data_IF_623430228689
#
_entry.id   IF_623430228689
#
_cell.length_a   1.000
_cell.length_b   1.000
_cell.length_c   1.000
_cell.angle_alpha   90.00
_cell.angle_beta   90.00
_cell.angle_gamma   90.00
#
_symmetry.space_group_name_H-M   'P 1'
#
loop_
_entity.id
_entity.type
_entity.pdbx_description
1 polymer ?
#
# COMPACT_ATOMS: atom_id res chain seq x y z
N UNK A 1 14.16 40.32 47.32
CA UNK A 1 12.51 39.90 46.70
C UNK A 1 13.38 39.76 45.37
N UNK A 2 13.41 38.08 45.44
CA UNK A 2 14.17 37.90 43.78
C UNK A 2 12.65 37.45 43.01
N UNK A 3 12.99 38.06 42.05
CA UNK A 3 12.15 38.32 40.97
C UNK A 3 11.73 37.04 40.29
N UNK A 4 10.71 36.16 40.48
CA UNK A 4 10.52 35.28 39.81
C UNK A 4 9.60 35.34 38.70
N UNK A 5 9.16 36.53 38.32
CA UNK A 5 8.62 36.87 36.89
C UNK A 5 9.66 36.15 35.97
N UNK A 6 10.56 36.58 35.63
CA UNK A 6 11.00 35.89 33.77
C UNK A 6 11.17 34.86 34.03
N UNK A 7 11.51 33.97 34.99
CA UNK A 7 11.43 32.59 35.05
C UNK A 7 10.55 31.86 34.57
N UNK A 8 9.29 31.79 34.81
CA UNK A 8 7.98 31.85 34.33
C UNK A 8 7.69 31.82 33.12
N UNK A 9 7.66 33.00 32.34
CA UNK A 9 7.66 33.85 31.41
C UNK A 9 8.41 32.76 30.51
N UNK A 10 9.86 32.54 30.28
CA UNK A 10 10.71 31.40 30.15
C UNK A 10 9.88 29.72 29.94
N UNK A 11 9.35 29.52 31.13
CA UNK A 11 8.85 28.10 30.65
C UNK A 11 7.47 28.16 30.19
N UNK A 12 6.46 29.14 30.24
CA UNK A 12 5.61 29.20 29.63
C UNK A 12 5.84 29.00 27.82
N UNK A 13 6.67 29.87 27.56
CA UNK A 13 7.68 29.88 26.26
C UNK A 13 7.94 28.46 25.94
N UNK A 14 8.43 27.83 26.64
CA UNK A 14 8.88 26.71 26.21
C UNK A 14 7.52 25.74 25.91
N UNK A 15 6.83 25.52 26.71
CA UNK A 15 5.59 24.88 26.85
C UNK A 15 4.62 25.27 25.48
N UNK A 16 4.77 26.33 24.64
CA UNK A 16 4.12 26.84 23.81
C UNK A 16 4.92 25.83 22.70
N UNK A 17 6.12 26.30 22.57
CA UNK A 17 6.83 25.80 21.00
C UNK A 17 6.32 23.95 21.05
N UNK A 18 6.49 23.18 22.50
CA UNK A 18 6.06 22.12 22.24
C UNK A 18 4.42 21.54 21.98
N UNK A 19 3.77 22.63 21.53
CA UNK A 19 2.82 22.22 21.06
C UNK A 19 2.30 23.01 19.71
N UNK A 20 3.02 22.90 19.29
CA UNK A 20 3.19 23.25 17.90
C UNK A 20 3.60 22.16 17.08
N UNK A 21 3.73 20.91 17.70
CA UNK A 21 4.19 19.69 16.42
C UNK A 21 2.98 19.69 15.98
N UNK A 22 1.93 19.02 15.74
CA UNK A 22 0.36 19.03 14.94
C UNK A 22 0.50 19.69 14.02
N UNK A 23 1.13 19.38 12.61
CA UNK A 23 1.05 20.05 11.27
C UNK A 23 -0.38 18.81 10.72
N UNK A 24 -0.93 19.76 10.25
CA UNK A 24 -2.04 18.88 9.31
C UNK A 24 -0.92 17.77 8.56
N UNK A 25 -1.51 16.75 8.37
CA UNK A 25 -1.11 15.94 7.29
C UNK A 25 -1.37 16.75 5.75
N UNK A 26 -0.08 17.28 4.90
CA UNK A 26 0.11 17.25 3.58
C UNK A 26 -1.27 16.94 2.24
N UNK A 27 -2.09 17.85 1.82
CA UNK A 27 -3.28 17.46 1.69
C UNK A 27 -2.93 16.48 0.15
N UNK A 28 -2.90 15.01 -0.04
CA UNK A 28 -2.84 14.22 -1.05
C UNK A 28 -3.49 14.77 -2.16
N UNK A 29 -2.83 15.10 -3.03
CA UNK A 29 -3.22 14.72 -4.24
C UNK A 29 -4.57 14.73 -4.95
N UNK A 30 -5.43 15.09 -4.95
CA UNK A 30 -6.83 14.09 -6.00
C UNK A 30 -6.41 13.26 -7.02
N UNK A 31 -6.54 11.96 -6.55
CA UNK A 31 -6.55 11.09 -7.59
C UNK A 31 -4.89 10.04 -7.30
N UNK A 32 -4.41 10.66 -5.96
CA UNK A 32 -2.99 10.16 -5.66
C UNK A 32 -3.28 8.93 -4.42
N UNK A 33 -2.38 7.67 -4.37
CA UNK A 33 -2.51 6.82 -3.29
C UNK A 33 -1.31 6.65 -2.65
N UNK A 34 -1.13 7.25 -1.22
CA UNK A 34 0.33 6.94 -0.78
C UNK A 34 -0.10 5.91 0.07
N UNK A 35 0.79 5.03 -0.12
CA UNK A 35 0.66 3.62 0.87
C UNK A 35 2.27 3.52 1.39
N UNK A 36 2.39 3.51 3.23
CA UNK A 36 3.01 3.08 3.81
C UNK A 36 3.63 1.29 3.37
N UNK A 37 4.88 1.19 3.11
CA UNK A 37 5.47 -0.14 3.08
C UNK A 37 6.16 -0.15 4.18
N UNK A 38 6.14 -1.43 5.46
CA UNK A 38 7.48 -1.12 5.77
C UNK A 38 8.75 -2.01 6.41
N UNK A 39 8.50 -1.87 4.71
CA UNK A 39 10.29 -2.16 4.16
C UNK A 39 9.98 -2.29 2.72
N UNK A 40 11.68 -2.14 2.52
CA UNK A 40 11.33 -2.31 0.84
C UNK A 40 11.52 -3.53 0.00
N UNK A 41 11.12 -4.10 -1.23
CA UNK A 41 11.35 -5.06 -1.72
C UNK A 41 12.73 -5.88 -1.73
N UNK A 42 12.18 -6.97 -1.60
CA UNK A 42 13.93 -7.99 -1.98
C UNK A 42 14.19 -8.18 -3.69
N UNK A 43 12.66 -7.78 -4.07
CA UNK A 43 12.75 -7.58 -5.67
C UNK A 43 10.77 -7.50 -6.52
N UNK A 44 11.20 -7.18 -7.95
CA UNK A 44 9.92 -6.94 -8.22
C UNK A 44 9.95 -7.60 -9.64
N UNK A 45 11.09 -8.68 -10.12
CA UNK A 45 10.52 -9.49 -11.09
C UNK A 45 9.67 -10.11 -10.23
N UNK A 46 8.32 -10.70 -11.43
CA UNK A 46 7.74 -11.56 -10.64
C UNK A 46 7.77 -13.04 -9.95
N UNK A 47 9.43 -13.44 -11.63
CA UNK A 47 9.99 -14.73 -11.31
C UNK A 47 10.85 -14.88 -10.21
N UNK A 48 11.03 -14.31 -9.66
CA UNK A 48 12.20 -14.33 -8.49
C UNK A 48 11.83 -13.35 -6.97
N UNK A 49 10.46 -12.84 -6.97
CA UNK A 49 10.06 -12.10 -5.67
C UNK A 49 9.38 -13.32 -4.96
N UNK A 50 10.26 -12.98 -3.54
CA UNK A 50 9.31 -14.19 -2.83
C UNK A 50 8.21 -13.41 -1.21
N UNK A 51 8.74 -11.95 -1.14
CA UNK A 51 8.08 -11.66 0.28
C UNK A 51 6.81 -10.82 -0.10
N UNK A 52 6.52 -10.36 0.50
CA UNK A 52 4.86 -9.75 0.40
C UNK A 52 4.61 -8.34 0.17
N UNK A 53 6.09 -7.38 0.34
CA UNK A 53 6.57 -5.91 -0.40
C UNK A 53 5.99 -6.14 -1.92
N UNK A 54 7.03 -7.20 -2.26
CA UNK A 54 7.91 -7.34 -4.10
C UNK A 54 5.82 -7.80 -4.45
N UNK A 55 5.18 -9.04 -3.74
CA UNK A 55 4.06 -9.27 -4.17
C UNK A 55 2.52 -8.16 -4.20
N UNK A 56 2.97 -7.17 -3.13
CA UNK A 56 1.84 -6.91 -3.04
C UNK A 56 2.04 -5.09 -4.15
N UNK A 57 3.47 -4.66 -4.65
CA UNK A 57 3.87 -3.98 -5.42
C UNK A 57 3.33 -4.45 -7.58
N UNK A 58 3.60 -5.89 -7.48
CA UNK A 58 3.28 -6.75 -8.52
C UNK A 58 1.81 -6.82 -8.87
N UNK A 59 1.18 -6.70 -7.49
CA UNK A 59 -0.60 -6.97 -7.95
C UNK A 59 -1.15 -5.83 -8.62
N UNK A 60 -0.34 -4.74 -8.63
CA UNK A 60 -0.85 -3.28 -8.55
C UNK A 60 0.40 -3.29 -10.64
N UNK A 61 0.59 -4.11 -10.81
CA UNK A 61 1.72 -3.43 -12.09
C UNK A 61 2.04 -4.70 -13.17
N UNK A 62 1.26 -6.20 -12.52
CA UNK A 62 1.20 -7.08 -14.09
C UNK A 62 -0.23 -7.16 -13.17
N UNK A 63 -0.93 -7.88 -14.26
CA UNK A 63 -2.05 -9.02 -14.08
C UNK A 63 -1.38 -10.26 -14.44
N UNK A 64 -2.90 -11.00 -13.73
CA UNK A 64 -2.71 -12.31 -13.78
C UNK A 64 -3.88 -13.03 -14.53
N UNK A 65 -3.87 -14.62 -14.62
CA UNK A 65 -5.22 -15.61 -15.32
C UNK A 65 -6.23 -15.29 -13.98
N UNK A 66 -5.82 -15.24 -13.56
CA UNK A 66 -6.91 -14.66 -11.86
C UNK A 66 -6.34 -13.83 -10.95
N UNK A 67 -6.98 -13.80 -10.24
CA UNK A 67 -6.82 -12.98 -8.87
C UNK A 67 -7.87 -13.33 -7.66
N UNK A 68 -7.00 -13.34 -6.29
CA UNK A 68 -7.73 -13.42 -5.31
C UNK A 68 -8.30 -12.86 -4.77
N UNK A 69 -9.77 -12.95 -4.02
CA UNK A 69 -10.28 -12.12 -3.43
C UNK A 69 -9.25 -11.58 -1.90
N UNK A 70 -9.89 -10.45 -1.24
CA UNK A 70 -9.91 -10.89 0.45
C UNK A 70 -10.14 -11.81 1.35
N UNK A 71 -10.96 -12.95 0.83
CA UNK A 71 -11.18 -13.76 1.86
C UNK A 71 -10.31 -15.22 0.94
N UNK A 72 -9.80 -15.07 -0.16
CA UNK A 72 -8.71 -15.76 -1.01
C UNK A 72 -9.37 -16.19 -1.66
N UNK A 73 -10.51 -16.54 -2.05
CA UNK A 73 -11.43 -16.99 -3.08
C UNK A 73 -11.34 -16.59 -4.48
N UNK A 74 -10.52 -17.38 -5.24
CA UNK A 74 -10.17 -16.88 -6.94
C UNK A 74 -11.43 -16.33 -7.54
N UNK A 75 -10.95 -15.33 -8.33
CA UNK A 75 -11.79 -14.54 -9.30
C UNK A 75 -10.96 -13.97 -10.44
N UNK A 76 -11.69 -13.97 -11.39
CA UNK A 76 -11.50 -13.20 -12.65
C UNK A 76 -10.60 -12.11 -12.60
N UNK A 77 -9.70 -12.73 -13.66
CA UNK A 77 -8.41 -11.43 -13.45
C UNK A 77 -8.24 -10.81 -15.26
N UNK A 78 -7.04 -11.09 -15.95
CA UNK A 78 -7.00 -11.47 -17.48
C UNK A 78 -7.94 -12.45 -17.97
N UNK A 79 -8.28 -13.45 -17.24
CA UNK A 79 -9.22 -14.82 -17.96
C UNK A 79 -10.54 -14.56 -17.44
N UNK A 80 -11.84 -14.27 -18.25
CA UNK A 80 -12.83 -13.76 -18.00
C UNK A 80 -13.39 -14.95 -17.06
N UNK A 81 -12.79 -15.74 -17.57
CA UNK A 81 -13.65 -17.80 -16.87
C UNK A 81 -12.33 -18.22 -17.01
N UNK A 82 -12.82 -19.80 -16.52
CA UNK A 82 -11.81 -20.83 -16.66
C UNK A 82 -12.75 -22.28 -16.61
N UNK A 83 -12.10 -23.28 -16.32
CA UNK A 83 -12.84 -24.46 -16.75
C UNK A 83 -11.93 -25.69 -16.54
N UNK A 84 -11.86 -26.27 -15.23
CA UNK A 84 -11.18 -27.81 -14.99
C UNK A 84 -11.92 -29.02 -16.18
N UNK A 85 -11.14 -29.26 -17.17
CA UNK A 85 -11.81 -30.57 -17.90
C UNK A 85 -10.60 -31.54 -17.26
N UNK A 86 -9.83 -32.02 -16.55
CA UNK A 86 -9.43 -32.98 -16.08
C UNK A 86 -8.56 -32.67 -15.24
N UNK A 87 -7.97 -33.69 -13.98
CA UNK A 87 -7.06 -33.00 -12.90
C UNK A 87 -6.03 -32.62 -13.36
N UNK A 88 -5.58 -32.50 -15.22
CA UNK A 88 -4.34 -31.91 -15.47
C UNK A 88 -4.42 -30.81 -16.21
N UNK A 89 -5.44 -30.54 -16.43
CA UNK A 89 -6.14 -29.51 -17.71
C UNK A 89 -7.23 -28.61 -17.12
N UNK A 90 -6.64 -27.25 -17.54
CA UNK A 90 -7.55 -26.24 -17.21
C UNK A 90 -7.53 -25.42 -18.38
N UNK A 91 -8.61 -24.80 -18.70
CA UNK A 91 -8.99 -24.45 -20.21
C UNK A 91 -9.44 -22.94 -19.27
N UNK A 92 -8.67 -21.42 -19.82
CA UNK A 92 -8.87 -20.38 -19.59
C UNK A 92 -9.24 -19.51 -20.99
N UNK A 93 -10.40 -18.77 -20.21
CA UNK A 93 -11.05 -17.90 -21.58
C UNK A 93 -10.23 -16.40 -21.16
N UNK A 94 -9.80 -15.82 -21.92
CA UNK A 94 -9.12 -14.14 -22.11
C UNK A 94 -10.01 -13.21 -22.15
N UNK A 95 -9.78 -12.21 -21.94
CA UNK A 95 -10.91 -11.20 -22.21
C UNK A 95 -10.44 -10.74 -23.24
N UNK A 96 -10.66 -10.08 -24.45
CA UNK A 96 -10.96 -9.38 -25.43
C UNK A 96 -10.46 -8.04 -25.28
N UNK A 97 -9.48 -7.83 -25.96
CA UNK A 97 -9.34 -6.39 -26.34
C UNK A 97 -7.81 -5.69 -24.77
N UNK A 98 -7.02 -6.72 -24.20
CA UNK A 98 -6.34 -6.66 -23.29
C UNK A 98 -5.11 -5.85 -24.23
N UNK A 99 -4.24 -5.14 -23.47
CA UNK A 99 -2.80 -4.49 -24.26
C UNK A 99 -1.63 -4.81 -23.08
#
# INVERSE_FOLDING_TARGET
MRNRFPSSLLILSIAAVFLSGCSPKPPVEDGTLVIALPGAPSGIDPRLSTDAYGAQILQMTHASLIRMDAAGNPMPDLAERWEEKSPTEIVFRIRDGLR
#
